data_IF_454329294549
#
_entry.id   IF_454329294549
#
_cell.length_a   1.000
_cell.length_b   1.000
_cell.length_c   1.000
_cell.angle_alpha   90.00
_cell.angle_beta   90.00
_cell.angle_gamma   90.00
#
_symmetry.space_group_name_H-M   'P 1'
#
loop_
_entity.id
_entity.type
_entity.pdbx_description
1 polymer ?
#
# COMPACT_ATOMS: atom_id res chain seq x y z
N UNK A 1 12.40 -10.74 2.75
CA UNK A 1 11.70 -8.89 2.92
C UNK A 1 11.18 -8.63 1.70
N UNK A 2 10.13 -8.18 1.80
CA UNK A 2 9.03 -7.93 0.29
C UNK A 2 9.16 -6.34 -0.33
N UNK A 3 9.46 -6.28 -1.50
CA UNK A 3 10.08 -4.92 -2.08
C UNK A 3 8.29 -4.16 -1.94
N UNK A 4 8.24 -2.72 -2.40
CA UNK A 4 7.06 -2.12 -2.30
C UNK A 4 6.95 -2.19 -3.75
N UNK A 5 5.38 -2.21 -4.39
CA UNK A 5 5.01 -1.96 -5.49
C UNK A 5 4.09 -0.41 -5.42
N UNK A 6 3.52 0.25 -6.14
CA UNK A 6 2.60 1.50 -6.46
C UNK A 6 1.83 0.87 -7.41
N UNK A 7 0.69 0.85 -7.07
CA UNK A 7 -0.59 0.70 -8.48
C UNK A 7 -1.30 2.03 -8.46
N UNK A 8 -1.34 1.82 -10.02
CA UNK A 8 -2.07 2.97 -10.33
C UNK A 8 -1.05 4.35 -10.05
N UNK A 9 -2.04 5.87 -10.16
CA UNK A 9 -1.12 6.62 -9.61
C UNK A 9 -0.46 6.83 -8.18
N UNK A 10 -0.64 5.93 -7.40
CA UNK A 10 -0.33 6.11 -6.04
C UNK A 10 0.90 7.05 -5.63
N UNK A 11 1.80 6.35 -6.49
CA UNK A 11 3.35 7.09 -6.59
C UNK A 11 3.71 8.47 -6.61
N UNK A 12 2.84 8.58 -7.69
CA UNK A 12 3.18 9.89 -7.84
C UNK A 12 2.08 10.60 -7.75
N UNK A 13 1.48 10.11 -6.86
CA UNK A 13 0.36 10.89 -5.81
C UNK A 13 0.87 11.39 -4.26
N UNK A 14 1.74 10.24 -4.03
CA UNK A 14 2.40 10.25 -2.97
C UNK A 14 3.75 11.45 -2.86
N UNK A 15 4.26 11.45 -4.27
CA UNK A 15 5.53 13.11 -4.14
C UNK A 15 4.81 14.15 -3.88
N UNK A 16 3.76 13.96 -4.31
CA UNK A 16 3.24 15.33 -4.34
C UNK A 16 2.95 15.82 -2.58
N UNK A 17 3.51 14.74 -1.44
CA UNK A 17 3.13 15.17 -0.33
C UNK A 17 4.26 16.62 0.42
N UNK A 18 4.44 16.66 1.54
CA UNK A 18 5.27 17.40 2.27
C UNK A 18 5.91 16.27 3.00
N UNK A 19 7.74 16.80 3.06
CA UNK A 19 8.71 15.93 3.29
C UNK A 19 8.25 14.93 3.99
N UNK A 20 7.65 16.17 5.42
CA UNK A 20 7.33 15.03 6.40
C UNK A 20 6.45 13.97 6.43
N UNK A 21 5.38 14.31 6.08
CA UNK A 21 3.98 13.31 5.72
C UNK A 21 4.92 12.00 4.41
N UNK A 22 6.05 12.44 3.28
CA UNK A 22 6.62 11.30 2.86
C UNK A 22 7.44 11.11 3.62
N UNK A 23 8.15 10.69 5.19
CA UNK A 23 9.17 10.08 5.60
C UNK A 23 8.52 9.58 6.61
N UNK A 24 6.90 10.04 6.99
CA UNK A 24 6.37 8.98 8.35
C UNK A 24 5.59 7.83 6.90
N UNK A 25 5.05 8.22 6.11
CA UNK A 25 4.93 6.79 5.04
C UNK A 25 5.52 5.93 4.36
N UNK A 26 7.20 6.67 4.01
CA UNK A 26 8.08 5.59 3.87
C UNK A 26 8.40 4.75 4.91
N UNK A 27 8.62 5.36 6.00
CA UNK A 27 9.12 4.84 7.39
C UNK A 27 7.72 3.35 7.78
N UNK A 28 6.82 3.69 7.08
CA UNK A 28 5.59 2.42 7.83
C UNK A 28 5.61 1.65 6.42
N UNK A 29 5.84 2.08 5.21
CA UNK A 29 6.39 0.82 4.26
C UNK A 29 7.64 -0.16 4.20
N UNK A 30 8.36 0.89 4.71
CA UNK A 30 9.79 0.03 5.12
C UNK A 30 9.60 -0.63 6.16
N UNK A 31 8.73 -0.63 7.23
CA UNK A 31 8.32 -1.59 8.10
C UNK A 31 7.82 -2.19 7.82
N UNK A 32 6.74 -2.61 6.75
CA UNK A 32 5.38 -3.39 6.16
C UNK A 32 6.50 -4.47 5.51
N UNK A 33 7.83 -4.17 4.46
CA UNK A 33 8.54 -4.80 3.92
C UNK A 33 9.11 -5.53 4.69
N UNK A 34 9.45 -5.46 6.31
CA UNK A 34 10.24 -6.62 6.98
C UNK A 34 9.34 -6.99 8.36
N UNK A 35 8.30 -7.22 7.51
CA UNK A 35 6.83 -7.63 8.28
C UNK A 35 6.71 -7.05 9.55
N UNK A 36 7.02 -5.59 9.74
CA UNK A 36 6.99 -5.03 10.80
C UNK A 36 5.35 -4.36 10.71
N UNK A 37 5.13 -4.16 12.23
CA UNK A 37 3.63 -3.31 11.85
C UNK A 37 3.89 -2.07 12.00
N UNK A 38 3.39 -0.86 11.56
CA UNK A 38 3.56 0.66 11.79
C UNK A 38 2.90 1.08 13.08
N UNK A 39 3.48 1.78 13.79
CA UNK A 39 2.59 2.51 14.80
C UNK A 39 1.28 3.40 14.53
N UNK A 40 1.28 3.17 13.13
CA UNK A 40 0.29 4.71 12.70
C UNK A 40 -0.63 4.21 12.00
N UNK A 41 -0.40 2.68 11.44
CA UNK A 41 -0.78 1.97 10.13
C UNK A 41 -2.44 1.54 11.39
N UNK A 42 -3.92 1.59 10.70
CA UNK A 42 -4.49 1.02 11.18
C UNK A 42 -5.20 0.54 9.91
N UNK A 43 -5.98 -0.55 10.59
CA UNK A 43 -7.03 -1.19 9.97
C UNK A 43 -7.98 -0.80 8.83
N UNK A 44 -7.92 -0.65 7.43
CA UNK A 44 -8.85 0.08 6.41
C UNK A 44 -10.18 -0.90 6.59
N UNK A 45 -11.61 -0.17 7.55
CA UNK A 45 -12.74 -0.58 7.61
C UNK A 45 -13.13 -0.71 6.23
N UNK A 46 -13.53 -2.07 6.11
CA UNK A 46 -14.21 -2.56 4.78
C UNK A 46 -13.82 -3.70 3.47
N UNK A 47 -12.97 -4.10 3.92
CA UNK A 47 -11.58 -4.90 3.67
C UNK A 47 -11.75 -6.50 4.32
N UNK A 48 -12.55 -6.80 4.98
CA UNK A 48 -12.72 -8.01 5.86
C UNK A 48 -11.38 -9.05 5.92
N UNK A 49 -10.30 -8.38 6.71
CA UNK A 49 -9.64 -9.29 7.08
C UNK A 49 -8.16 -9.66 5.44
N UNK A 50 -8.75 -8.79 4.58
CA UNK A 50 -7.53 -8.43 2.99
C UNK A 50 -5.79 -8.13 3.74
N UNK A 51 -6.03 -7.39 4.72
CA UNK A 51 -4.78 -6.63 5.45
C UNK A 51 -4.68 -5.63 4.82
N UNK A 52 -5.90 -4.86 4.16
CA UNK A 52 -5.68 -3.37 4.31
C UNK A 52 -5.27 -2.20 5.12
N UNK A 53 -4.05 -1.74 5.07
CA UNK A 53 -3.85 -0.80 6.36
C UNK A 53 -3.99 0.40 5.43
N UNK A 54 -4.23 1.85 7.05
CA UNK A 54 -3.93 2.63 6.34
C UNK A 54 -3.08 3.78 6.96
N UNK A 55 -2.01 4.70 6.67
CA UNK A 55 -1.37 5.37 7.31
C UNK A 55 -2.19 6.89 6.98
N UNK A 56 -2.22 7.78 8.66
CA UNK A 56 -3.06 8.86 8.32
C UNK A 56 -1.55 9.41 9.35
N UNK A 57 -1.09 11.04 8.50
CA UNK A 57 -0.35 11.41 8.71
C UNK A 57 -0.80 13.20 8.37
N UNK A 58 -0.26 14.14 9.57
CA UNK A 58 -1.14 15.43 9.55
C UNK A 58 0.04 16.13 9.01
N UNK A 59 0.28 17.25 8.65
CA UNK A 59 1.31 18.52 8.60
C UNK A 59 0.44 19.88 8.04
N UNK A 60 1.00 20.59 8.73
CA UNK A 60 0.51 22.27 8.64
C UNK A 60 -1.14 22.26 8.69
N UNK A 61 -1.90 21.46 9.24
CA UNK A 61 -3.33 21.60 9.37
C UNK A 61 -3.84 20.93 8.35
N UNK A 62 -3.33 20.24 7.16
CA UNK A 62 -3.45 19.52 6.26
C UNK A 62 -3.59 17.86 6.69
N UNK A 63 -4.89 16.72 6.13
CA UNK A 63 -4.59 15.39 6.83
C UNK A 63 -4.15 14.53 5.59
N UNK A 64 -3.19 13.32 5.56
CA UNK A 64 -2.77 12.73 4.22
C UNK A 64 -2.92 11.23 4.75
N UNK A 65 -3.34 10.51 3.68
CA UNK A 65 -3.60 9.34 3.68
C UNK A 65 -2.78 8.06 2.81
N UNK A 66 -2.25 7.16 3.21
CA UNK A 66 -1.77 6.29 2.35
C UNK A 66 -1.99 4.98 2.66
N UNK A 67 -3.35 4.73 1.55
CA UNK A 67 -3.07 3.00 1.91
C UNK A 67 -2.71 1.69 1.06
N UNK A 68 -2.44 0.67 1.92
CA UNK A 68 -1.55 -0.38 1.49
C UNK A 68 -2.08 -1.87 1.65
N UNK A 69 -1.32 -2.54 1.02
CA UNK A 69 -1.74 -3.89 1.93
C UNK A 69 -0.50 -4.87 2.08
N UNK A 70 -0.53 -5.59 3.16
CA UNK A 70 0.54 -6.41 3.02
C UNK A 70 0.25 -7.76 3.22
N UNK A 71 -1.19 -8.29 3.13
CA UNK A 71 -1.54 -9.68 2.90
C UNK A 71 -1.30 -10.31 1.18
N UNK A 72 -0.24 -9.76 0.24
CA UNK A 72 0.12 -10.42 -0.74
C UNK A 72 1.46 -10.82 -0.33
N UNK A 73 1.49 -12.46 -1.29
CA UNK A 73 2.88 -12.76 -1.08
C UNK A 73 4.53 -11.99 -1.76
N UNK A 74 4.22 -11.38 -2.50
CA UNK A 74 5.34 -10.58 -3.41
C UNK A 74 5.68 -9.53 -3.47
N UNK A 75 4.65 -8.86 -2.70
CA UNK A 75 5.37 -7.45 -2.77
C UNK A 75 4.01 -6.73 -1.13
N UNK A 76 4.53 -5.38 -0.67
CA UNK A 76 3.73 -4.51 -0.18
C UNK A 76 2.95 -3.66 -1.13
N UNK A 77 1.43 -3.70 -1.89
CA UNK A 77 1.16 -3.11 -2.57
C UNK A 77 0.71 -1.14 -2.30
N UNK A 78 1.20 -0.42 -2.55
CA UNK A 78 0.75 0.90 -2.12
C UNK A 78 -0.84 1.07 -3.36
N UNK A 79 -1.68 1.08 -2.69
CA UNK A 79 -3.09 1.19 -3.29
C UNK A 79 -3.42 2.80 -4.02
N UNK A 80 -3.62 3.91 -2.66
CA UNK A 80 -3.77 4.87 -3.18
C UNK A 80 -3.02 5.54 -1.55
N UNK A 81 -2.68 6.89 -2.86
CA UNK A 81 -2.23 7.93 -1.34
C UNK A 81 -2.88 9.26 -2.05
N UNK A 82 -3.39 9.86 -1.06
CA UNK A 82 -4.38 11.47 -1.03
C UNK A 82 -4.60 12.56 0.03
N UNK A 83 -4.96 13.37 0.19
CA UNK A 83 -5.11 14.63 0.94
C UNK A 83 -6.57 14.33 1.17
N UNK A 84 -6.66 14.36 2.28
CA UNK A 84 -8.08 13.93 2.95
C UNK A 84 -8.67 15.59 2.97
N UNK A 85 -9.73 16.15 2.17
CA UNK A 85 -9.99 17.70 2.49
C UNK A 85 -11.29 17.92 3.16
N UNK A 86 -11.86 16.63 3.24
CA UNK A 86 -13.38 16.59 4.21
C UNK A 86 -12.95 17.36 5.80
N UNK A 87 -13.17 18.26 6.74
CA UNK A 87 -12.64 18.64 7.73
C UNK A 87 -13.94 17.82 8.80
N UNK A 88 -14.63 17.31 8.58
CA UNK A 88 -15.78 16.41 9.53
C UNK A 88 -15.83 14.65 9.37
N UNK A 89 -15.53 14.50 10.51
CA UNK A 89 -15.25 12.51 9.97
C UNK A 89 -13.80 12.34 9.56
N UNK A 90 -13.97 11.01 9.98
CA UNK A 90 -12.39 10.02 10.04
C UNK A 90 -12.77 9.23 9.00
N UNK A 91 -14.30 8.90 8.60
CA UNK A 91 -13.91 7.86 7.40
C UNK A 91 -13.55 8.22 6.12
N UNK A 92 -13.17 7.19 5.62
CA UNK A 92 -12.61 7.45 4.09
C UNK A 92 -13.58 7.99 3.01
N UNK A 93 -13.48 9.08 2.00
CA UNK A 93 -14.84 8.86 1.37
C UNK A 93 -15.10 8.10 0.54
N UNK A 94 -16.25 7.80 -0.16
CA UNK A 94 -16.99 6.67 -0.38
C UNK A 94 -15.95 6.33 -2.01
N UNK A 95 -15.63 7.46 -2.91
CA UNK A 95 -15.11 7.71 -3.97
C UNK A 95 -13.80 7.07 -4.02
N UNK A 96 -12.71 7.35 -2.55
CA UNK A 96 -11.24 7.15 -2.49
C UNK A 96 -11.67 5.50 -2.41
N UNK A 97 -12.92 5.11 -1.34
CA UNK A 97 -13.17 3.49 -1.06
C UNK A 97 -12.94 2.88 -2.50
N UNK A 98 -13.42 2.88 -3.31
CA UNK A 98 -14.00 2.65 -4.57
C UNK A 98 -12.79 2.21 -5.23
N UNK A 99 -11.75 3.25 -5.37
CA UNK A 99 -10.85 3.72 -6.17
C UNK A 99 -9.70 2.13 -5.37
N UNK A 100 -9.74 2.32 -4.09
CA UNK A 100 -8.84 1.25 -3.31
C UNK A 100 -9.26 -0.25 -3.63
N UNK A 101 -10.57 -0.46 -3.89
CA UNK A 101 -11.39 -1.87 -3.95
C UNK A 101 -10.38 -2.32 -5.65
N UNK A 102 -11.00 -1.28 -6.62
CA UNK A 102 -10.39 -1.36 -7.58
C UNK A 102 -8.60 -2.10 -7.81
N UNK A 103 -7.76 -0.97 -6.90
CA UNK A 103 -6.28 -1.46 -6.79
C UNK A 103 -6.04 -2.54 -6.56
N UNK A 104 -6.88 -2.92 -5.12
CA UNK A 104 -7.03 -4.28 -4.74
C UNK A 104 -6.93 -5.33 -5.55
N UNK A 105 -7.57 -4.82 -6.23
CA UNK A 105 -7.67 -6.43 -7.89
C UNK A 105 -6.90 -6.14 -8.33
N UNK A 106 -6.52 -5.05 -8.89
CA UNK A 106 -4.96 -5.19 -10.01
C UNK A 106 -3.90 -5.24 -9.08
N UNK A 107 -3.81 -5.33 -7.58
CA UNK A 107 -2.64 -5.47 -6.93
C UNK A 107 -2.58 -7.41 -7.02
N UNK A 108 -3.44 -7.73 -6.91
CA UNK A 108 -3.90 -9.33 -6.61
C UNK A 108 -3.50 -10.02 -7.87
N UNK A 109 -3.71 -9.20 -9.16
CA UNK A 109 -3.45 -9.94 -10.36
C UNK A 109 -1.82 -9.28 -10.73
N UNK A 110 -1.18 -8.44 -10.16
CA UNK A 110 -0.04 -8.33 -10.22
C UNK A 110 0.91 -9.06 -9.42
N UNK A 111 0.46 -9.33 -8.19
CA UNK A 111 1.19 -10.20 -7.35
C UNK A 111 0.99 -11.62 -8.11
N UNK A 112 0.05 -11.82 -8.56
CA UNK A 112 -0.04 -13.34 -8.89
C UNK A 112 0.96 -13.57 -10.65
N UNK A 113 1.25 -12.83 -11.02
CA UNK A 113 2.39 -12.81 -12.14
C UNK A 113 3.22 -12.41 -11.64
N UNK A 114 3.80 -11.80 -10.51
CA UNK A 114 4.99 -11.79 -10.33
C UNK A 114 5.20 -13.27 -9.43
N UNK A 115 4.36 -13.64 -8.76
CA UNK A 115 4.56 -14.96 -8.22
C UNK A 115 5.10 -16.32 -9.07
N UNK A 116 4.10 -16.29 -10.23
CA UNK A 116 4.70 -17.15 -11.56
C UNK A 116 5.86 -16.56 -11.77
N UNK A 117 6.54 -15.53 -12.15
CA UNK A 117 7.37 -15.41 -12.54
C UNK A 117 8.99 -15.79 -11.25
N UNK A 118 8.45 -15.94 -10.41
CA UNK A 118 9.58 -16.04 -9.52
C UNK A 118 9.27 -18.09 -9.67
N UNK A 119 8.65 -18.50 -9.61
CA UNK A 119 8.05 -19.86 -9.45
C UNK A 119 9.24 -20.52 -10.66
N UNK A 120 8.99 -19.60 -12.17
CA UNK A 120 9.55 -19.92 -13.21
C UNK A 120 11.36 -19.57 -13.15
N UNK A 121 11.18 -18.87 -12.36
CA UNK A 121 12.94 -18.17 -11.98
C UNK A 121 13.94 -19.28 -11.64
N UNK A 122 12.96 -19.65 -9.96
CA UNK A 122 13.23 -20.96 -9.19
C UNK A 122 13.48 -22.60 -10.09
N UNK A 123 13.02 -22.72 -11.30
CA UNK A 123 13.18 -23.85 -11.96
C UNK A 123 13.83 -23.82 -12.90
N UNK A 124 14.32 -22.56 -13.01
CA UNK A 124 15.56 -22.82 -14.72
C UNK A 124 16.69 -22.18 -13.85
N UNK A 125 16.71 -22.32 -12.31
CA UNK A 125 18.23 -22.21 -11.24
C UNK A 125 18.32 -23.39 -11.09
N UNK A 126 17.50 -24.02 -11.12
CA UNK A 126 17.77 -25.83 -10.19
C UNK A 126 18.86 -25.95 -11.36
N UNK A 127 19.61 -26.43 -10.50
CA UNK A 127 20.94 -27.96 -11.10
C UNK A 127 20.32 -28.70 -11.86
N UNK A 128 20.73 -28.38 -13.32
CA UNK A 128 20.48 -30.15 -14.14
C UNK A 128 21.18 -31.16 -13.31
N UNK A 129 20.27 -32.18 -12.43
CA UNK A 129 21.17 -33.56 -12.21
C UNK A 129 20.75 -34.53 -11.45
#
# INVERSE_FOLDING_TARGET
MKPTHFIGSSLADLKTFPTDVLREVGFALHQAEHDEKSLHATPLVGFGGAGVLEVIANSAGNTYRAVYTVRLSEAVFVLHCFQKKSKTGIATPAKDMDLVRRRLKDAERVNEELRRRRILENQDEKPSG
#
